data_IF_008524389144
#
_entry.id   IF_008524389144
#
_cell.length_a   1.000
_cell.length_b   1.000
_cell.length_c   1.000
_cell.angle_alpha   90.00
_cell.angle_beta   90.00
_cell.angle_gamma   90.00
#
_symmetry.space_group_name_H-M   'P 1'
#
loop_
_entity.id
_entity.type
_entity.pdbx_description
1 polymer ?
#
# COMPACT_ATOMS: atom_id res chain seq x y z
N UNK A 1 -4.79 -3.78 -0.62
CA UNK A 1 -4.02 -3.29 0.31
C UNK A 1 -3.36 -4.26 0.71
N UNK A 2 -2.76 -5.12 -0.52
CA UNK A 2 -1.87 -6.34 0.02
C UNK A 2 -0.13 -5.37 -0.41
N UNK A 3 0.49 -4.65 -0.01
CA UNK A 3 1.76 -3.87 0.34
C UNK A 3 2.55 -3.93 0.97
N UNK A 4 3.69 -4.19 0.61
CA UNK A 4 4.57 -4.17 1.83
C UNK A 4 4.99 -2.93 2.57
N UNK A 5 4.59 -1.62 2.18
CA UNK A 5 4.28 -0.61 3.07
C UNK A 5 3.59 -0.36 4.47
N UNK A 6 2.59 -1.18 4.62
CA UNK A 6 1.95 -1.44 5.51
C UNK A 6 2.74 -2.20 6.68
N UNK A 7 3.95 -2.60 6.35
CA UNK A 7 4.56 -3.67 7.06
C UNK A 7 5.56 -2.38 7.34
N UNK A 8 5.98 -1.43 6.51
CA UNK A 8 7.09 -0.19 7.03
C UNK A 8 6.52 0.58 7.95
N UNK A 9 5.13 1.00 7.65
CA UNK A 9 4.50 1.86 8.44
C UNK A 9 4.15 1.47 10.35
N UNK A 10 3.93 -0.45 10.14
CA UNK A 10 4.22 -0.57 11.56
C UNK A 10 5.71 -0.71 11.96
N UNK A 11 6.33 -0.81 11.20
CA UNK A 11 7.74 -0.69 11.99
C UNK A 11 7.91 0.61 12.25
N UNK A 12 7.99 1.94 11.58
CA UNK A 12 8.09 3.40 11.86
C UNK A 12 7.49 3.64 13.43
N UNK A 13 6.13 3.49 13.35
CA UNK A 13 5.86 3.40 14.80
C UNK A 13 6.38 3.05 16.08
N UNK A 14 6.78 1.47 15.73
CA UNK A 14 8.01 1.38 16.80
C UNK A 14 9.58 2.16 17.18
N UNK A 15 9.89 2.55 15.53
CA UNK A 15 11.34 2.94 15.30
C UNK A 15 10.62 4.77 16.01
N UNK A 16 9.69 5.46 15.95
CA UNK A 16 9.13 6.52 16.70
C UNK A 16 9.34 6.34 17.73
N UNK A 17 9.52 5.37 19.10
CA UNK A 17 9.65 4.83 19.94
C UNK A 17 8.45 4.57 21.02
N UNK A 18 7.72 4.28 20.31
CA UNK A 18 6.18 3.07 20.88
C UNK A 18 7.05 1.89 20.76
N UNK A 19 6.25 0.94 21.95
CA UNK A 19 6.87 -0.01 22.13
C UNK A 19 5.11 -0.81 21.58
N UNK A 20 5.82 -2.79 21.41
CA UNK A 20 4.94 -3.17 20.02
C UNK A 20 3.23 -3.08 20.21
N UNK A 21 3.04 -3.19 21.63
CA UNK A 21 1.36 -2.81 21.85
C UNK A 21 0.67 -1.07 21.51
N UNK A 22 1.79 -0.41 21.65
CA UNK A 22 1.13 1.05 21.72
C UNK A 22 1.28 0.92 19.79
N UNK A 23 1.99 0.74 18.98
CA UNK A 23 2.40 0.34 17.73
C UNK A 23 1.33 -0.44 16.90
N UNK A 24 0.86 -1.39 18.29
CA UNK A 24 -0.26 -1.93 17.71
C UNK A 24 -1.61 -1.47 17.61
N UNK A 25 -1.72 -0.30 18.80
CA UNK A 25 -2.81 0.10 19.02
C UNK A 25 -3.13 1.11 17.73
N UNK A 26 -1.72 2.23 17.61
CA UNK A 26 -1.62 2.83 16.48
C UNK A 26 -2.61 2.43 15.18
N UNK A 27 -1.66 1.30 14.61
CA UNK A 27 -2.27 0.64 13.77
C UNK A 27 -3.35 0.13 13.53
N UNK A 28 -3.86 -0.44 14.59
CA UNK A 28 -5.57 -1.00 14.75
C UNK A 28 -6.76 0.42 14.84
N UNK A 29 -5.81 1.51 15.34
CA UNK A 29 -6.64 2.76 15.16
C UNK A 29 -7.02 3.66 13.75
N UNK A 30 -5.28 3.86 13.27
CA UNK A 30 -5.62 4.29 12.28
C UNK A 30 -5.85 3.11 10.39
N UNK A 31 -6.22 1.50 11.06
CA UNK A 31 -7.24 1.02 10.09
C UNK A 31 -8.30 0.99 9.98
N UNK A 32 -9.05 2.25 10.94
CA UNK A 32 -10.18 2.23 11.07
C UNK A 32 -10.76 3.29 9.80
N UNK A 33 -10.10 3.95 9.87
CA UNK A 33 -10.35 4.92 8.61
C UNK A 33 -10.97 4.11 7.30
N UNK A 34 -10.56 3.01 7.15
CA UNK A 34 -10.55 2.03 5.81
C UNK A 34 -12.30 1.89 5.86
N UNK A 35 -12.57 2.19 6.79
CA UNK A 35 -14.44 2.46 7.05
C UNK A 35 -15.26 3.24 6.82
N UNK A 36 -14.25 4.84 6.75
CA UNK A 36 -14.75 5.46 6.09
C UNK A 36 -14.73 5.81 4.50
N UNK A 37 -13.30 5.09 4.03
CA UNK A 37 -13.16 5.03 2.44
C UNK A 37 -14.00 4.02 1.79
N UNK A 38 -14.31 2.62 2.24
CA UNK A 38 -15.54 1.85 1.92
C UNK A 38 -17.02 2.66 1.85
N UNK A 39 -17.06 3.38 3.13
CA UNK A 39 -18.47 4.20 2.70
C UNK A 39 -18.42 5.09 1.95
N UNK A 40 -16.99 5.91 1.59
CA UNK A 40 -17.28 6.87 0.24
C UNK A 40 -17.62 6.14 -1.04
N UNK A 41 -17.24 4.84 -1.10
CA UNK A 41 -17.61 4.08 -2.25
C UNK A 41 -18.99 4.01 -2.95
N UNK A 42 -20.03 4.09 -1.77
CA UNK A 42 -21.29 4.90 -1.75
C UNK A 42 -21.21 5.45 -3.56
N UNK A 43 -20.64 6.40 -2.75
CA UNK A 43 -20.94 7.45 -4.52
C UNK A 43 -21.16 7.10 -5.63
N UNK A 44 -19.69 5.99 -5.72
CA UNK A 44 -19.41 5.22 -6.81
C UNK A 44 -20.91 4.17 -7.58
N UNK A 45 -21.41 4.13 -6.83
CA UNK A 45 -22.71 3.17 -6.90
C UNK A 45 -23.68 3.92 -7.52
N UNK A 46 -24.08 5.17 -6.65
CA UNK A 46 -25.06 5.70 -6.78
C UNK A 46 -25.18 6.71 -8.55
N UNK A 47 -23.77 7.33 -8.73
CA UNK A 47 -23.78 8.17 -9.35
C UNK A 47 -23.22 7.41 -11.01
N UNK A 48 -22.68 6.44 -10.57
CA UNK A 48 -21.73 6.04 -12.10
C UNK A 48 -20.43 6.34 -12.30
N UNK A 49 -20.09 7.26 -11.53
CA UNK A 49 -18.85 8.65 -11.69
C UNK A 49 -18.02 8.42 -10.60
N UNK A 50 -16.36 8.54 -11.16
CA UNK A 50 -15.28 8.79 -10.03
C UNK A 50 -15.13 9.74 -9.47
N UNK A 51 -14.97 9.38 -8.77
CA UNK A 51 -14.89 10.39 -7.30
C UNK A 51 -14.66 11.70 -7.26
N UNK A 52 -13.23 11.63 -8.05
CA UNK A 52 -13.13 13.55 -8.20
C UNK A 52 -14.07 14.36 -9.19
N UNK A 53 -14.89 13.42 -9.78
CA UNK A 53 -16.35 13.74 -10.54
C UNK A 53 -17.18 14.44 -9.71
N UNK A 54 -17.37 13.75 -8.63
CA UNK A 54 -18.41 13.47 -7.93
C UNK A 54 -18.19 14.68 -7.11
N UNK A 55 -16.62 14.99 -6.90
CA UNK A 55 -16.47 15.95 -5.03
C UNK A 55 -16.75 17.52 -5.90
N UNK A 56 -16.67 17.41 -7.28
CA UNK A 56 -16.97 18.81 -7.94
C UNK A 56 -18.10 19.46 -7.79
N UNK A 57 -19.33 18.53 -7.35
CA UNK A 57 -20.70 18.97 -6.80
C UNK A 57 -20.56 19.68 -5.90
N UNK A 58 -19.31 19.61 -4.80
CA UNK A 58 -19.18 20.59 -3.72
C UNK A 58 -17.97 21.69 -4.04
N UNK A 59 -17.17 21.20 -4.68
CA UNK A 59 -16.26 22.77 -4.92
C UNK A 59 -16.18 23.23 -6.19
N UNK A 60 -17.16 22.66 -7.19
CA UNK A 60 -17.12 23.40 -8.36
C UNK A 60 -15.98 22.91 -9.24
N UNK A 61 -16.18 23.26 -10.24
CA UNK A 61 -15.00 22.49 -11.60
C UNK A 61 -13.58 22.84 -11.46
N UNK A 62 -13.57 24.15 -11.00
CA UNK A 62 -12.38 25.10 -10.55
C UNK A 62 -11.75 24.57 -9.28
N UNK A 63 -13.24 24.74 -8.25
CA UNK A 63 -12.31 24.64 -6.83
C UNK A 63 -11.92 23.16 -6.61
N UNK A 64 -12.44 22.74 -7.32
CA UNK A 64 -11.51 20.66 -7.43
C UNK A 64 -10.39 20.64 -7.70
N UNK A 65 -10.08 21.58 -8.39
CA UNK A 65 -8.48 21.33 -9.19
C UNK A 65 -7.58 21.42 -8.31
N UNK A 66 -7.10 21.62 -7.31
CA UNK A 66 -5.93 21.81 -6.18
C UNK A 66 -6.25 20.10 -5.88
N UNK A 67 -7.46 19.71 -5.46
CA UNK A 67 -8.01 18.09 -5.01
C UNK A 67 -7.51 17.14 -5.99
N UNK A 68 -7.41 17.16 -7.30
CA UNK A 68 -6.42 16.87 -8.21
C UNK A 68 -5.90 16.30 -8.88
N UNK A 69 -4.86 17.64 -8.29
CA UNK A 69 -3.41 17.85 -8.19
C UNK A 69 -2.60 17.46 -7.36
N UNK A 70 -3.45 17.56 -6.05
CA UNK A 70 -2.92 16.76 -4.68
C UNK A 70 -2.95 15.15 -4.85
N UNK A 71 -4.36 14.87 -5.45
CA UNK A 71 -4.34 13.03 -5.73
C UNK A 71 -3.37 12.78 -6.52
N UNK A 72 -2.60 13.80 -7.86
CA UNK A 72 -1.71 13.18 -8.61
C UNK A 72 -0.63 13.06 -7.91
N UNK A 73 -0.04 13.96 -7.55
CA UNK A 73 1.11 14.03 -6.93
C UNK A 73 0.90 12.85 -5.84
N UNK A 74 0.13 12.19 -5.22
CA UNK A 74 -0.07 10.95 -4.09
C UNK A 74 0.25 10.12 -4.90
N UNK A 75 -0.08 10.06 -6.47
CA UNK A 75 -0.31 8.87 -7.20
C UNK A 75 1.58 8.57 -7.67
N UNK A 76 1.96 9.97 -7.82
CA UNK A 76 3.39 9.93 -8.29
C UNK A 76 4.16 9.54 -6.85
N UNK A 77 4.25 9.89 -5.65
CA UNK A 77 4.50 9.47 -4.26
C UNK A 77 4.15 7.84 -4.33
N UNK A 78 3.09 7.31 -4.29
CA UNK A 78 3.00 6.11 -4.03
C UNK A 78 3.90 5.05 -5.47
N UNK A 79 4.01 5.58 -6.85
CA UNK A 79 4.68 5.09 -7.62
C UNK A 79 6.39 4.83 -7.47
N UNK A 80 6.85 5.75 -6.58
CA UNK A 80 8.15 5.79 -6.43
C UNK A 80 8.31 5.40 -4.90
N UNK A 81 7.72 5.21 -4.25
CA UNK A 81 7.99 4.31 -2.83
C UNK A 81 7.68 3.01 -3.28
N UNK A 82 6.75 2.21 -3.88
CA UNK A 82 6.47 1.06 -4.52
C UNK A 82 7.76 0.56 -5.74
N UNK A 83 8.38 1.38 -6.29
CA UNK A 83 9.57 0.78 -7.20
C UNK A 83 10.57 1.22 -6.46
N UNK A 84 10.97 1.75 -5.21
CA UNK A 84 11.75 2.16 -4.05
C UNK A 84 11.70 0.52 -3.66
N UNK A 85 10.74 0.21 -2.75
CA UNK A 85 10.79 -1.23 -2.54
C UNK A 85 10.68 -2.26 -3.14
N UNK A 86 9.96 -2.33 -4.11
CA UNK A 86 10.09 -3.44 -5.21
C UNK A 86 12.16 -3.48 -5.69
N UNK A 87 12.25 -2.69 -6.00
CA UNK A 87 14.15 -2.36 -6.00
C UNK A 87 14.59 -3.41 -5.29
N UNK A 88 14.38 -3.08 -3.84
CA UNK A 88 15.31 -3.37 -2.81
C UNK A 88 15.18 -4.68 -2.51
N UNK A 89 13.78 -5.35 -2.76
CA UNK A 89 13.74 -6.69 -3.15
C UNK A 89 13.49 -7.69 -3.66
N UNK A 90 14.26 -6.85 -4.81
CA UNK A 90 15.04 -7.48 -6.42
C UNK A 90 16.43 -7.27 -6.10
N UNK A 91 17.22 -6.49 -5.30
CA UNK A 91 18.65 -6.30 -5.68
C UNK A 91 19.02 -7.73 -4.20
N UNK A 92 18.00 -7.56 -3.12
CA UNK A 92 18.12 -8.61 -2.44
C UNK A 92 18.28 -9.68 -2.80
N UNK A 93 16.85 -10.12 -3.94
CA UNK A 93 16.78 -11.64 -4.21
C UNK A 93 18.57 -11.54 -5.06
N UNK A 94 19.04 -10.80 -6.27
CA UNK A 94 20.27 -10.81 -7.09
C UNK A 94 21.03 -11.22 -5.88
N UNK A 95 21.66 -10.31 -4.40
CA UNK A 95 22.43 -10.42 -3.88
C UNK A 95 22.64 -12.44 -3.13
N UNK A 96 21.22 -12.67 -3.13
CA UNK A 96 21.61 -14.25 -2.50
C UNK A 96 21.59 -14.83 -3.72
N UNK A 97 21.67 -14.39 -5.41
CA UNK A 97 22.04 -15.37 -6.43
C UNK A 97 23.86 -15.37 -6.42
N UNK A 98 24.29 -14.13 -5.51
CA UNK A 98 25.66 -13.93 -5.35
C UNK A 98 26.50 -12.89 -6.93
N UNK A 99 25.40 -12.16 -6.58
CA UNK A 99 25.30 -10.60 -7.55
C UNK A 99 25.13 -9.72 -6.51
N UNK A 100 26.04 -9.87 -5.66
CA UNK A 100 26.55 -8.57 -4.80
C UNK A 100 27.44 -7.61 -4.94
N UNK A 101 27.59 -6.34 -4.35
CA UNK A 101 27.99 -5.54 -4.77
C UNK A 101 28.32 -4.46 -5.94
N UNK A 102 28.62 -3.12 -5.20
CA UNK A 102 28.58 -2.17 -6.45
C UNK A 102 27.26 -1.83 -6.65
N UNK A 103 27.16 -0.76 -7.31
CA UNK A 103 25.94 -0.02 -7.95
C UNK A 103 25.36 -0.42 -8.94
N UNK A 104 25.81 -1.96 -9.77
CA UNK A 104 25.48 -2.45 -10.88
C UNK A 104 23.96 -3.26 -10.77
N UNK A 105 24.36 -4.38 -9.22
CA UNK A 105 22.81 -4.67 -9.11
C UNK A 105 21.92 -4.42 -9.25
N UNK A 106 21.77 -3.27 -8.09
CA UNK A 106 21.25 -2.19 -7.82
C UNK A 106 20.54 -1.15 -8.81
N UNK A 107 21.18 -1.01 -9.93
CA UNK A 107 20.69 -0.27 -11.00
C UNK A 107 19.97 -1.00 -12.16
N UNK A 108 19.97 -2.43 -11.73
CA UNK A 108 19.29 -3.40 -12.76
C UNK A 108 18.34 -3.99 -11.95
N UNK A 109 17.89 -4.15 -10.77
CA UNK A 109 16.94 -4.57 -10.26
C UNK A 109 15.92 -3.01 -9.79
N UNK A 110 16.31 -1.73 -10.03
CA UNK A 110 16.05 -0.90 -10.63
C UNK A 110 15.02 -0.59 -11.89
N UNK A 111 15.62 -0.73 -12.57
CA UNK A 111 15.80 -0.61 -14.67
C UNK A 111 14.35 -2.05 -14.84
N UNK A 112 13.79 -3.32 -13.94
CA UNK A 112 13.81 -4.13 -14.09
C UNK A 112 12.46 -3.78 -13.34
N UNK A 113 12.44 -3.31 -12.03
CA UNK A 113 10.93 -3.10 -11.17
C UNK A 113 10.74 -1.95 -12.19
N UNK A 114 11.25 -0.83 -12.96
CA UNK A 114 10.19 0.32 -13.30
C UNK A 114 9.80 -0.73 -15.06
N UNK A 115 10.90 -1.07 -15.32
CA UNK A 115 10.14 -2.35 -16.46
C UNK A 115 8.80 -2.80 -16.05
N UNK A 116 8.93 -3.74 -15.26
CA UNK A 116 7.92 -4.51 -15.02
C UNK A 116 6.48 -3.68 -14.75
N UNK A 117 6.45 -2.31 -13.70
CA UNK A 117 5.87 -1.69 -13.40
C UNK A 117 4.69 -0.53 -14.75
N UNK A 118 5.52 -0.37 -15.66
CA UNK A 118 5.24 0.52 -16.80
C UNK A 118 4.86 -0.62 -17.68
N UNK A 119 5.25 -1.55 -18.33
CA UNK A 119 5.05 -2.27 -19.02
C UNK A 119 3.63 -3.03 -18.62
N UNK A 120 3.10 -3.35 -17.42
CA UNK A 120 1.77 -3.88 -17.09
C UNK A 120 0.76 -2.39 -17.40
N UNK A 121 1.05 -1.59 -17.32
CA UNK A 121 0.40 -0.27 -17.40
C UNK A 121 -0.01 -0.27 -19.14
N UNK A 122 1.18 -0.47 -20.02
CA UNK A 122 0.63 -1.37 -21.54
C UNK A 122 -0.55 -2.25 -21.78
N UNK A 123 -0.85 -2.70 -20.81
CA UNK A 123 -1.90 -3.98 -20.86
C UNK A 123 -3.30 -3.57 -20.49
N UNK A 124 -4.37 -3.54 -21.49
CA UNK A 124 -5.48 -3.25 -21.23
C UNK A 124 -5.65 -3.36 -20.56
N UNK A 125 -7.03 -3.07 -19.97
CA UNK A 125 -7.93 -2.77 -18.49
C UNK A 125 -8.47 -4.13 -18.53
N UNK A 126 -9.04 -4.90 -19.00
CA UNK A 126 -9.36 -6.33 -18.81
C UNK A 126 -8.03 -7.02 -18.29
N UNK A 127 -7.50 -6.82 -19.20
CA UNK A 127 -5.97 -8.04 -18.33
C UNK A 127 -5.43 -7.46 -17.13
N UNK A 128 -5.66 -6.43 -16.93
CA UNK A 128 -4.96 -5.97 -15.66
C UNK A 128 -6.22 -6.11 -14.38
N UNK A 129 -7.30 -6.37 -14.58
CA UNK A 129 -8.16 -6.66 -13.68
C UNK A 129 -8.15 -8.04 -13.57
N UNK A 130 -7.99 -9.01 -14.50
CA UNK A 130 -7.97 -10.30 -14.51
C UNK A 130 -6.69 -10.51 -13.73
N UNK A 131 -5.41 -10.23 -13.49
CA UNK A 131 -3.88 -10.62 -13.33
C UNK A 131 -4.38 -10.02 -11.72
N UNK A 132 -4.85 -8.54 -11.26
CA UNK A 132 -4.86 -8.29 -10.14
C UNK A 132 -6.03 -9.23 -9.03
N UNK A 133 -7.18 -9.93 -9.94
CA UNK A 133 -7.60 -10.78 -9.27
C UNK A 133 -6.73 -12.05 -8.68
N UNK A 134 -6.00 -12.46 -9.66
CA UNK A 134 -5.23 -13.74 -8.90
C UNK A 134 -3.93 -13.36 -7.82
N UNK A 135 -3.45 -12.07 -8.37
CA UNK A 135 -2.11 -11.65 -8.00
C UNK A 135 -2.68 -11.16 -6.26
N UNK A 136 -3.81 -10.92 -6.42
CA UNK A 136 -4.38 -10.65 -4.79
C UNK A 136 -4.78 -11.87 -3.97
N UNK A 137 -5.18 -13.37 -4.44
CA UNK A 137 -5.02 -14.66 -3.90
C UNK A 137 -3.04 -14.54 -3.36
N UNK A 138 -2.69 -14.54 -3.73
CA UNK A 138 -1.19 -15.15 -4.12
C UNK A 138 -0.31 -14.13 -2.86
N UNK A 139 -0.87 -12.68 -3.06
CA UNK A 139 -0.24 -11.74 -2.09
C UNK A 139 -1.13 -12.05 -0.50
N UNK A 140 -2.20 -12.25 -1.01
CA UNK A 140 -2.95 -12.05 0.43
C UNK A 140 -2.19 -14.11 1.27
N UNK A 141 -1.98 -14.61 0.56
CA UNK A 141 -1.72 -16.26 0.99
C UNK A 141 0.00 -15.70 1.68
N UNK A 142 0.73 -15.72 0.99
CA UNK A 142 2.17 -14.89 0.82
C UNK A 142 2.16 -14.15 2.20
N UNK A 143 1.50 -12.85 2.23
CA UNK A 143 1.49 -12.04 3.40
C UNK A 143 0.70 -12.76 4.52
N UNK A 144 -0.15 -13.33 4.58
CA UNK A 144 -0.38 -14.55 5.63
C UNK A 144 0.54 -15.11 6.49
N UNK A 145 1.81 -15.93 5.77
CA UNK A 145 2.69 -16.82 5.77
C UNK A 145 3.51 -15.69 6.29
N UNK A 146 3.85 -14.34 5.95
CA UNK A 146 4.93 -13.44 6.36
C UNK A 146 4.30 -13.15 7.54
N UNK A 147 2.93 -13.04 8.14
CA UNK A 147 2.31 -12.43 9.47
C UNK A 147 2.74 -13.73 10.67
N UNK A 148 2.13 -15.00 9.91
CA UNK A 148 2.57 -16.46 10.47
C UNK A 148 3.88 -16.75 11.36
N UNK A 149 4.89 -16.23 10.42
CA UNK A 149 6.00 -16.49 10.40
C UNK A 149 6.81 -15.52 11.20
N UNK A 150 6.72 -13.97 11.36
CA UNK A 150 7.27 -12.89 12.23
C UNK A 150 6.87 -12.89 13.10
N UNK A 151 5.24 -12.69 13.54
CA UNK A 151 4.65 -12.16 14.31
C UNK A 151 5.05 -13.28 16.18
N UNK A 152 5.10 -14.60 15.74
CA UNK A 152 5.62 -14.98 16.96
C UNK A 152 6.74 -14.47 17.97
N UNK A 153 7.90 -14.08 17.08
CA UNK A 153 8.66 -13.74 17.51
C UNK A 153 8.72 -12.49 18.20
N UNK A 154 7.65 -11.45 18.42
CA UNK A 154 7.81 -10.14 18.60
C UNK A 154 8.07 -9.75 20.39
N UNK A 155 9.20 -9.12 20.61
CA UNK A 155 9.23 -8.18 21.79
C UNK A 155 7.86 -7.83 22.11
N UNK A 156 6.88 -8.13 23.27
CA UNK A 156 5.95 -7.62 23.76
C UNK A 156 6.23 -7.41 24.98
N UNK A 157 7.38 -8.14 25.44
CA UNK A 157 7.98 -7.14 27.10
C UNK A 157 8.41 -5.73 27.17
N UNK A 158 9.43 -4.97 25.82
CA UNK A 158 9.84 -4.15 25.90
C UNK A 158 9.31 -2.96 25.92
N UNK A 159 10.10 -1.79 27.24
CA UNK A 159 9.22 -0.90 26.84
C UNK A 159 9.04 -0.25 26.08
N UNK A 160 8.17 1.16 25.81
CA UNK A 160 8.39 2.01 25.16
C UNK A 160 9.55 3.16 25.12
N UNK A 161 10.33 3.27 24.07
CA UNK A 161 11.75 3.77 24.11
C UNK A 161 11.59 5.46 23.89
N UNK A 162 10.54 5.98 23.67
CA UNK A 162 10.08 7.07 23.81
C UNK A 162 8.82 7.45 24.38
N UNK A 163 8.23 7.22 25.17
CA UNK A 163 6.97 7.55 26.00
C UNK A 163 6.73 8.45 25.92
N UNK A 164 5.71 8.71 25.20
CA UNK A 164 5.13 10.44 24.86
C UNK A 164 4.35 10.92 23.99
N UNK A 165 3.22 12.46 23.64
CA UNK A 165 2.47 12.87 22.50
C UNK A 165 3.23 12.80 21.57
N UNK A 166 4.54 13.24 21.25
CA UNK A 166 5.22 13.21 20.20
C UNK A 166 5.14 11.89 19.15
N UNK A 167 5.61 10.71 20.17
CA UNK A 167 5.92 9.74 19.29
C UNK A 167 4.59 8.79 18.87
N UNK A 168 3.53 9.16 19.39
CA UNK A 168 2.34 8.51 19.18
C UNK A 168 1.55 9.46 18.08
N UNK A 169 1.94 10.64 18.36
CA UNK A 169 1.34 11.82 16.88
C UNK A 169 2.00 11.41 15.76
N UNK A 170 3.38 10.80 15.67
CA UNK A 170 4.03 10.93 14.33
C UNK A 170 3.40 9.18 13.92
N UNK A 171 3.38 7.92 14.74
CA UNK A 171 3.32 7.06 14.34
C UNK A 171 1.20 6.90 13.69
N UNK A 172 0.97 7.75 14.43
CA UNK A 172 -0.55 8.39 14.42
C UNK A 172 -0.87 8.71 12.66
N UNK A 173 0.00 9.84 12.94
CA UNK A 173 -0.30 10.66 11.53
C UNK A 173 0.17 9.36 10.10
N UNK A 174 1.16 8.74 10.30
CA UNK A 174 2.19 7.99 9.01
C UNK A 174 0.98 6.84 9.20
N UNK A 175 0.98 6.04 10.16
CA UNK A 175 -0.30 4.76 10.24
C UNK A 175 -1.59 5.47 9.16
N UNK A 176 -2.02 6.63 9.62
CA UNK A 176 -3.47 7.45 9.18
C UNK A 176 -3.22 8.17 7.30
N UNK A 177 -2.32 8.04 7.34
CA UNK A 177 -1.91 9.03 5.92
C UNK A 177 -2.33 7.92 4.78
N UNK A 178 -1.78 6.72 5.68
CA UNK A 178 -1.68 5.44 4.23
C UNK A 178 -3.26 5.40 3.38
N UNK A 179 -4.13 4.55 4.78
CA UNK A 179 -5.24 4.81 4.05
C UNK A 179 -6.10 5.85 3.67
N UNK A 180 -6.08 6.89 4.08
CA UNK A 180 -6.50 8.36 4.01
C UNK A 180 -6.27 9.46 2.95
N UNK A 181 -4.79 8.88 2.34
CA UNK A 181 -4.33 9.00 0.78
C UNK A 181 -5.38 8.46 -0.25
N UNK A 182 -6.13 7.33 0.05
CA UNK A 182 -7.02 6.65 -0.99
C UNK A 182 -8.47 6.95 -1.06
N UNK A 183 -8.75 8.39 0.05
CA UNK A 183 -10.21 8.62 0.44
C UNK A 183 -10.65 9.26 -1.47
N UNK A 184 -9.94 9.65 -2.33
CA UNK A 184 -10.59 10.30 -3.44
C UNK A 184 -10.36 9.26 -4.84
N UNK A 185 -10.41 8.18 -4.11
CA UNK A 185 -10.75 6.77 -5.76
C UNK A 185 -11.65 5.71 -4.79
N UNK A 186 -12.35 5.87 -4.15
CA UNK A 186 -13.14 4.57 -3.91
C UNK A 186 -14.07 4.25 -5.06
N UNK A 187 -14.79 5.83 -5.43
CA UNK A 187 -15.92 5.86 -7.01
C UNK A 187 -15.24 5.35 -8.02
N UNK A 188 -14.04 5.25 -8.13
CA UNK A 188 -13.21 4.44 -9.35
C UNK A 188 -13.62 3.12 -10.08
N UNK A 189 -13.80 2.57 -8.65
CA UNK A 189 -14.18 1.21 -8.37
C UNK A 189 -15.32 0.49 -8.53
N UNK A 190 -16.46 1.51 -7.75
CA UNK A 190 -17.42 1.34 -7.47
C UNK A 190 -18.47 1.77 -8.20
N UNK A 191 -18.04 2.18 -9.37
CA UNK A 191 -18.96 2.72 -10.14
C UNK A 191 -19.53 1.47 -11.41
N UNK A 192 -19.21 0.53 -10.91
CA UNK A 192 -18.99 -0.74 -11.81
C UNK A 192 -20.12 -1.59 -11.04
N UNK A 193 -20.44 -1.25 -9.92
CA UNK A 193 -21.22 -1.99 -8.88
C UNK A 193 -23.03 -2.01 -9.78
N UNK A 194 -23.63 -3.30 -8.66
CA UNK A 194 -25.34 -2.54 -9.33
C UNK A 194 -25.55 -1.59 -8.49
N UNK A 195 -26.41 -0.82 -8.86
CA UNK A 195 -27.01 0.00 -8.05
C UNK A 195 -27.70 -0.16 -6.89
N UNK A 196 -28.14 -1.68 -6.63
CA UNK A 196 -29.13 -2.02 -5.70
C UNK A 196 -27.82 -2.28 -4.85
N UNK A 197 -26.91 -2.32 -5.23
CA UNK A 197 -25.70 -2.31 -4.05
C UNK A 197 -26.10 -1.48 -2.77
N UNK A 198 -25.98 -1.87 -1.78
CA UNK A 198 -26.25 -1.42 -0.35
C UNK A 198 -25.21 -0.76 0.24
N UNK A 199 -25.30 0.36 1.15
CA UNK A 199 -23.91 1.33 1.97
C UNK A 199 -23.77 0.30 2.97
N UNK A 200 -24.36 -0.67 3.26
CA UNK A 200 -23.41 -2.03 4.56
C UNK A 200 -22.52 -2.94 3.90
N UNK A 201 -23.31 -2.79 2.46
CA UNK A 201 -22.26 -3.71 1.16
C UNK A 201 -20.80 -3.32 1.27
N UNK A 202 -20.83 -2.41 0.32
CA UNK A 202 -19.90 -1.65 -0.09
C UNK A 202 -18.85 -1.38 1.22
N UNK A 203 -19.15 -0.84 2.26
CA UNK A 203 -18.38 -0.09 3.69
C UNK A 203 -18.02 -1.46 4.04
N UNK A 204 -18.66 -2.82 4.56
CA UNK A 204 -18.55 -3.93 4.81
C UNK A 204 -16.85 -4.79 4.08
N UNK A 205 -17.41 -5.09 2.85
CA UNK A 205 -16.23 -5.43 1.82
C UNK A 205 -15.02 -4.68 1.76
N UNK A 206 -15.39 -3.53 1.53
CA UNK A 206 -13.93 -2.28 1.47
C UNK A 206 -13.70 -2.16 2.41
N UNK A 207 -13.87 -2.26 3.74
CA UNK A 207 -13.19 -1.99 5.16
C UNK A 207 -13.05 -2.90 5.63
N UNK A 208 -13.25 -4.13 5.45
CA UNK A 208 -12.81 -5.31 5.71
C UNK A 208 -11.19 -5.73 5.28
N UNK A 209 -11.57 -6.09 3.91
CA UNK A 209 -10.75 -6.10 2.90
C UNK A 209 -9.01 -4.90 3.66
N UNK A 210 -9.38 -4.04 3.39
CA UNK A 210 -8.25 -2.89 3.55
C UNK A 210 -8.49 -2.95 5.10
N UNK A 211 -8.92 -2.79 6.18
CA UNK A 211 -8.81 -2.88 7.76
C UNK A 211 -7.72 -3.83 7.81
N UNK A 212 -8.02 -5.49 7.64
CA UNK A 212 -7.84 -6.84 7.73
C UNK A 212 -6.20 -6.83 7.51
N UNK A 213 -6.18 -6.48 6.14
CA UNK A 213 -4.95 -6.48 5.50
C UNK A 213 -3.93 -5.47 5.87
N UNK A 214 -3.92 -4.33 6.28
CA UNK A 214 -3.27 -3.27 6.72
C UNK A 214 -2.93 -3.45 8.26
N UNK A 215 -4.22 -3.91 8.91
CA UNK A 215 -4.01 -4.16 10.38
C UNK A 215 -2.51 -5.14 10.54
N UNK A 216 -3.31 -6.56 9.69
CA UNK A 216 -2.38 -7.89 10.30
C UNK A 216 -0.74 -7.68 9.47
N UNK A 217 -0.79 -6.93 8.60
CA UNK A 217 0.72 -6.17 7.44
C UNK A 217 1.52 -5.45 9.04
N UNK A 218 0.47 -4.22 9.09
CA UNK A 218 1.41 -3.21 10.76
C UNK A 218 1.52 -4.28 11.66
N UNK A 219 0.78 -4.55 12.11
CA UNK A 219 1.01 -5.60 13.32
C UNK A 219 2.27 -6.42 13.19
N UNK A 220 2.24 -7.20 12.37
CA UNK A 220 4.24 -7.97 11.62
C UNK A 220 4.78 -6.80 11.04
N UNK A 221 4.89 -5.63 10.72
CA UNK A 221 5.84 -4.65 10.63
C UNK A 221 6.59 -4.34 12.08
N UNK A 222 5.62 -3.66 13.27
CA UNK A 222 5.96 -3.91 14.24
C UNK A 222 6.29 -4.83 14.64
N UNK A 223 5.53 -6.34 15.02
CA UNK A 223 6.77 -7.12 14.97
C UNK A 223 8.18 -7.45 14.80
N UNK A 224 7.97 -7.08 13.78
CA UNK A 224 9.76 -7.10 12.90
C UNK A 224 11.11 -6.18 13.40
N UNK A 225 10.02 -5.17 13.68
CA UNK A 225 10.72 -3.83 14.32
C UNK A 225 11.34 -3.91 15.85
N UNK A 226 10.65 -4.80 16.71
CA UNK A 226 11.48 -5.46 17.91
C UNK A 226 12.53 -6.14 17.47
N UNK A 227 12.53 -6.53 16.46
CA UNK A 227 13.83 -7.69 16.75
C UNK A 227 14.73 -7.47 15.48
N UNK A 228 14.74 -6.83 14.44
CA UNK A 228 15.98 -6.07 13.41
C UNK A 228 15.60 -4.97 12.88
N UNK A 229 17.17 -4.13 12.76
CA UNK A 229 16.81 -2.71 12.27
C UNK A 229 16.03 -3.21 10.69
N UNK A 230 15.25 -2.12 10.95
CA UNK A 230 14.33 -1.09 9.96
C UNK A 230 14.77 -0.54 8.98
N UNK A 231 16.11 -0.11 9.22
CA UNK A 231 16.27 1.00 7.82
C UNK A 231 16.75 0.60 6.36
N UNK A 232 16.90 -0.57 6.07
CA UNK A 232 15.90 -1.12 5.06
C UNK A 232 15.11 -2.13 5.26
N UNK A 233 14.09 -2.17 5.61
CA UNK A 233 13.09 -2.93 6.03
C UNK A 233 12.96 -3.84 5.23
N UNK A 234 13.15 -4.40 3.85
CA UNK A 234 13.07 -5.50 3.41
C UNK A 234 13.90 -6.15 3.52
N UNK A 235 15.09 -5.80 3.84
CA UNK A 235 16.36 -6.88 4.23
C UNK A 235 15.92 -7.06 5.96
N UNK A 236 15.73 -6.59 6.16
CA UNK A 236 15.51 -6.28 8.16
C UNK A 236 14.20 -7.27 8.28
N UNK A 237 13.17 -7.85 7.57
CA UNK A 237 11.82 -8.39 7.13
C UNK A 237 12.79 -9.55 6.95
N UNK A 238 13.07 -9.84 5.84
CA UNK A 238 13.88 -10.88 5.29
C UNK A 238 14.82 -11.45 5.96
N UNK A 239 16.34 -11.08 7.39
CA UNK A 239 16.62 -11.64 8.23
C UNK A 239 15.45 -12.21 8.97
N UNK A 240 14.62 -11.94 9.49
CA UNK A 240 13.83 -12.87 10.26
C UNK A 240 12.99 -13.72 10.15
N UNK A 241 13.48 -14.41 8.22
CA UNK A 241 12.28 -15.23 7.81
C UNK A 241 13.16 -16.47 7.44
N UNK A 242 12.26 -17.45 7.57
CA UNK A 242 13.03 -18.94 7.39
C UNK A 242 13.47 -18.77 5.94
N UNK A 243 15.18 -19.14 5.46
CA UNK A 243 15.69 -19.16 4.16
C UNK A 243 15.06 -20.09 3.43
N UNK A 244 14.07 -20.67 3.20
CA UNK A 244 13.44 -20.91 2.02
C UNK A 244 12.15 -20.24 2.42
N UNK A 245 11.80 -19.63 2.95
CA UNK A 245 10.53 -18.83 2.50
C UNK A 245 11.30 -17.12 1.96
N UNK A 246 12.30 -16.94 1.90
CA UNK A 246 13.00 -15.79 1.99
C UNK A 246 13.08 -14.95 0.34
N UNK A 247 13.28 -15.80 -0.47
CA UNK A 247 12.95 -15.89 -1.94
C UNK A 247 11.64 -15.37 -2.13
N UNK A 248 10.81 -16.27 -2.14
CA UNK A 248 9.19 -15.96 -2.02
C UNK A 248 8.74 -14.85 -1.49
N UNK A 249 9.39 -14.41 0.02
CA UNK A 249 9.32 -13.27 0.32
C UNK A 249 9.29 -12.01 -0.38
N UNK A 250 10.18 -11.53 -1.24
CA UNK A 250 11.09 -10.93 -2.23
C UNK A 250 10.71 -10.87 -3.38
N UNK A 251 9.81 -11.87 -3.74
CA UNK A 251 9.08 -11.89 -4.54
C UNK A 251 7.44 -11.51 -4.74
N UNK A 252 7.23 -11.47 -3.49
CA UNK A 252 6.08 -11.41 -2.94
C UNK A 252 6.11 -9.49 -2.69
N UNK A 253 7.09 -9.29 -2.13
CA UNK A 253 7.56 -7.43 -1.50
C UNK A 253 7.66 -7.36 -2.78
N UNK A 254 8.08 -7.55 -4.31
CA UNK A 254 7.99 -7.01 -5.96
C UNK A 254 7.26 -7.29 -5.95
N UNK A 255 6.10 -8.35 -6.81
CA UNK A 255 4.49 -8.14 -6.68
C UNK A 255 4.04 -7.72 -6.13
N UNK A 256 3.96 -6.97 -5.20
CA UNK A 256 2.68 -6.46 -4.04
C UNK A 256 3.08 -4.92 -4.40
N UNK A 257 4.76 -4.36 -4.71
CA UNK A 257 5.01 -2.90 -5.36
C UNK A 257 4.35 -3.19 -6.99
N UNK A 258 5.00 -4.42 -7.81
CA UNK A 258 4.02 -3.60 -9.26
C UNK A 258 2.71 -3.29 -8.73
N UNK A 259 2.20 -4.73 -8.48
CA UNK A 259 0.39 -4.48 -8.22
C UNK A 259 0.14 -3.46 -7.91
N UNK A 260 0.79 -2.32 -6.78
CA UNK A 260 -0.12 -1.21 -6.43
C UNK A 260 0.13 -0.38 -7.15
N UNK A 261 1.15 -0.33 -7.55
CA UNK A 261 1.89 0.89 -9.26
C UNK A 261 1.22 0.48 -10.13
N UNK A 262 0.02 -0.39 -10.57
CA UNK A 262 -0.72 -0.53 -11.45
C UNK A 262 -1.80 0.65 -11.39
N UNK A 263 -2.35 0.46 -9.66
CA UNK A 263 -4.07 1.18 -9.17
C UNK A 263 -3.62 2.25 -9.38
N UNK A 264 -2.13 3.14 -8.89
CA UNK A 264 -1.92 4.52 -8.90
C UNK A 264 -1.81 4.87 -10.25
N UNK A 265 -0.50 3.98 -10.68
CA UNK A 265 -1.10 5.09 -12.39
C UNK A 265 -2.13 4.83 -13.10
N UNK A 266 -3.13 3.85 -12.66
CA UNK A 266 -4.62 4.04 -13.37
C UNK A 266 -5.16 5.16 -13.50
N UNK A 267 -5.39 5.50 -11.92
CA UNK A 267 -6.43 6.60 -10.88
C UNK A 267 -5.67 7.62 -11.53
N UNK A 268 -3.59 8.04 -11.43
CA UNK A 268 -3.06 9.08 -12.14
C UNK A 268 -3.21 9.49 -13.34
N UNK A 269 -3.85 8.81 -14.33
CA UNK A 269 -3.94 9.35 -15.58
C UNK A 269 -5.34 9.84 -15.87
N UNK A 270 -6.40 9.11 -15.19
CA UNK A 270 -7.90 9.65 -14.35
C UNK A 270 -8.18 10.98 -14.47
N UNK A 271 -7.10 11.15 -13.13
CA UNK A 271 -7.00 12.45 -12.43
C UNK A 271 -6.39 13.70 -13.75
N UNK A 272 -5.09 13.05 -14.18
CA UNK A 272 -4.60 14.02 -15.52
C UNK A 272 -5.73 14.07 -16.78
N UNK A 273 -6.67 13.45 -17.06
CA UNK A 273 -8.12 14.19 -17.77
C UNK A 273 -9.46 14.32 -17.32
N UNK A 274 -9.24 14.54 -15.90
CA UNK A 274 -10.27 15.35 -14.86
C UNK A 274 -9.47 16.81 -14.42
N UNK A 275 -7.85 16.97 -15.10
CA UNK A 275 -7.50 18.33 -15.11
C UNK A 275 -7.17 19.10 -16.55
N UNK A 276 -7.71 18.35 -17.41
CA UNK A 276 -8.26 18.69 -18.73
C UNK A 276 -6.52 18.84 -19.47
N UNK A 277 -6.05 17.32 -19.08
CA UNK A 277 -4.35 17.14 -19.83
C UNK A 277 -5.15 15.84 -20.70
N UNK A 278 -5.68 15.83 -21.93
CA UNK A 278 -5.23 14.81 -22.20
C UNK A 278 -4.59 13.75 -22.78
N UNK A 279 -4.25 12.51 -21.67
CA UNK A 279 -3.14 11.57 -21.52
C UNK A 279 -4.10 10.24 -22.06
N UNK A 280 -3.93 10.33 -22.91
CA UNK A 280 -4.91 8.67 -23.49
C UNK A 280 -3.41 7.85 -23.88
N UNK A 281 -3.45 6.78 -22.70
CA UNK A 281 -2.87 5.26 -23.14
C UNK A 281 -3.86 4.99 -24.43
N UNK A 282 -3.34 4.39 -25.01
CA UNK A 282 -3.85 3.52 -26.62
C UNK A 282 -3.90 1.83 -26.01
#
# INVERSE_FOLDING_TARGET
NLTFTYVINGALAVAFGLSFWQATAVVVIGGLAFLAIGAAGLSGVRTGTATLVVSRAAFGRRGNWPAGLLNWIVGVGYTVVNTVVGTLALEAFLAGLGWSGGHAPRALALAVTLALTFAVALWGHATVQFAERWMAYVLAVGFAALVVLVLPGADTSAPAAAPGAQAWSLAFVVVLAGPFSYLPMPADYTRYLPRTTSLKAVTRSGALGGFLSSVALGVAGAAAATRADMTDAVAGTESLLPGWFQPLFLALVLGGSVTNSIITLYSSSLNLQVLGIPWRFR
#
